data_IF_387251183288
#
_entry.id   IF_387251183288
#
_cell.length_a   1.000
_cell.length_b   1.000
_cell.length_c   1.000
_cell.angle_alpha   90.00
_cell.angle_beta   90.00
_cell.angle_gamma   90.00
#
_symmetry.space_group_name_H-M   'P 1'
#
loop_
_entity.id
_entity.type
_entity.pdbx_description
1 polymer ?
#
# COMPACT_ATOMS: atom_id res chain seq x y z
N UNK A 1 -19.34 -22.33 1.44
CA UNK A 1 -19.10 -21.03 0.80
C UNK A 1 -17.78 -20.51 1.12
N UNK A 2 -16.87 -20.33 -0.59
CA UNK A 2 -16.01 -20.12 -0.22
C UNK A 2 -15.85 -18.73 0.31
N UNK A 3 -15.50 -17.96 1.20
CA UNK A 3 -15.04 -16.75 1.52
C UNK A 3 -14.52 -16.00 0.51
N UNK A 4 -15.53 -15.29 0.17
CA UNK A 4 -15.14 -14.30 -1.02
C UNK A 4 -14.03 -13.06 -0.47
N UNK A 5 -12.43 -13.18 -1.23
CA UNK A 5 -11.55 -12.33 -0.41
C UNK A 5 -11.37 -11.15 -1.71
N UNK A 6 -12.19 -9.83 -0.75
CA UNK A 6 -12.47 -8.70 -1.95
C UNK A 6 -10.99 -7.77 -1.51
N UNK A 7 -10.35 -8.06 -2.19
CA UNK A 7 -9.11 -6.83 -1.96
C UNK A 7 -9.50 -5.20 -2.33
N UNK A 8 -8.71 -4.52 -1.72
CA UNK A 8 -9.05 -2.96 -1.43
C UNK A 8 -8.62 -2.13 -3.15
N UNK A 9 -7.80 -3.07 -3.75
CA UNK A 9 -7.15 -2.93 -5.21
C UNK A 9 -6.51 -3.84 -5.66
N UNK A 10 -6.85 -4.22 -7.35
CA UNK A 10 -5.71 -4.83 -7.75
C UNK A 10 -5.33 -4.34 -9.15
N UNK A 11 -4.18 -4.51 -9.37
CA UNK A 11 -3.62 -4.31 -10.83
C UNK A 11 -2.95 -5.56 -11.61
N UNK A 12 -2.72 -5.94 -12.44
CA UNK A 12 -2.36 -6.41 -13.32
C UNK A 12 -0.78 -6.11 -14.06
N UNK A 13 0.48 -6.68 -13.55
CA UNK A 13 1.54 -6.71 -14.38
C UNK A 13 2.28 -7.91 -14.90
N UNK A 14 1.77 -8.03 -16.12
CA UNK A 14 2.52 -8.90 -16.60
C UNK A 14 1.85 -10.23 -16.62
N UNK A 15 2.38 -11.30 -15.84
CA UNK A 15 1.86 -12.58 -15.09
C UNK A 15 1.39 -12.38 -13.57
N UNK A 16 1.84 -11.30 -12.99
CA UNK A 16 1.60 -10.82 -11.68
C UNK A 16 0.36 -10.20 -11.24
N UNK A 17 -0.43 -10.86 -10.14
CA UNK A 17 -1.55 -9.73 -9.45
C UNK A 17 -1.22 -9.28 -8.82
N UNK A 18 -0.79 -7.87 -8.94
CA UNK A 18 -0.80 -6.75 -7.31
C UNK A 18 -2.24 -6.53 -6.36
N UNK A 19 -2.33 -7.15 -5.54
CA UNK A 19 -3.41 -6.59 -4.46
C UNK A 19 -3.09 -5.94 -3.32
N UNK A 20 -3.93 -5.09 -2.34
CA UNK A 20 -3.67 -4.54 -1.41
C UNK A 20 -4.80 -4.66 -0.66
N UNK A 21 -4.87 -5.69 0.73
CA UNK A 21 -5.90 -6.05 2.22
C UNK A 21 -5.04 -4.84 2.94
N UNK A 22 -5.73 -3.79 3.47
CA UNK A 22 -5.48 -2.80 4.21
C UNK A 22 -4.05 -1.96 3.84
N UNK A 23 -3.31 -2.60 5.23
CA UNK A 23 -1.73 -2.52 4.79
C UNK A 23 -0.70 -3.15 3.83
N UNK A 24 -1.43 -4.11 3.85
CA UNK A 24 -0.70 -5.67 3.14
C UNK A 24 -0.77 -5.47 1.71
N UNK A 25 0.57 -5.57 0.96
CA UNK A 25 0.46 -5.77 -0.34
C UNK A 25 1.18 -7.03 -0.72
N UNK A 26 -0.01 -7.76 -1.73
CA UNK A 26 0.58 -8.89 -2.38
C UNK A 26 0.76 -9.05 -3.89
N UNK A 27 1.37 -9.76 -3.80
CA UNK A 27 2.15 -10.09 -5.73
C UNK A 27 1.49 -11.83 -5.74
N UNK A 28 0.92 -11.32 -6.35
CA UNK A 28 -0.34 -12.98 -6.82
C UNK A 28 -0.76 -13.57 -4.84
N UNK A 29 -0.13 -14.84 -4.58
CA UNK A 29 -0.97 -15.00 -3.16
C UNK A 29 0.73 -14.94 -2.19
N UNK A 30 1.24 -14.02 -2.54
CA UNK A 30 2.71 -14.35 -1.51
C UNK A 30 2.79 -12.42 -1.01
N UNK A 31 2.42 -12.24 0.32
CA UNK A 31 2.57 -11.10 1.16
C UNK A 31 3.75 -10.43 1.15
N UNK A 32 3.88 -8.87 0.42
CA UNK A 32 5.62 -8.60 0.35
C UNK A 32 6.38 -7.43 0.74
N UNK A 33 5.00 -6.43 1.07
CA UNK A 33 5.24 -5.24 1.49
C UNK A 33 4.44 -4.81 2.63
N UNK A 34 4.67 -3.94 3.63
CA UNK A 34 3.54 -3.10 4.31
C UNK A 34 3.38 -1.67 3.73
N UNK A 35 2.52 -1.35 3.28
CA UNK A 35 1.88 -0.19 2.84
C UNK A 35 0.86 0.69 3.46
N UNK A 36 1.16 1.99 4.34
CA UNK A 36 0.38 2.81 4.60
C UNK A 36 -0.45 3.52 3.81
N UNK A 37 0.34 3.96 2.33
CA UNK A 37 -0.49 4.04 1.42
C UNK A 37 -1.08 3.50 0.52
N UNK A 38 -1.93 3.85 -0.32
CA UNK A 38 -2.63 2.77 -1.03
C UNK A 38 -2.03 2.56 -2.08
N UNK A 39 -1.72 1.51 -3.31
CA UNK A 39 -1.59 1.73 -4.61
C UNK A 39 -2.38 2.28 -5.23
N UNK A 40 -1.24 3.25 -5.78
CA UNK A 40 -2.00 3.85 -7.32
C UNK A 40 -2.09 3.42 -8.85
N UNK A 41 -1.44 2.30 -8.61
CA UNK A 41 -0.65 1.85 -10.25
C UNK A 41 0.28 0.94 -10.19
N UNK A 42 0.69 0.07 -11.34
CA UNK A 42 2.16 -0.45 -11.20
C UNK A 42 2.46 -0.38 -12.61
N UNK A 43 3.75 -0.42 -12.99
CA UNK A 43 4.16 -0.89 -14.86
C UNK A 43 5.17 -1.83 -14.40
N UNK A 44 5.57 -2.59 -15.31
CA UNK A 44 6.79 -3.30 -15.66
C UNK A 44 7.93 -2.66 -16.69
N UNK A 45 9.01 -2.53 -15.90
CA UNK A 45 9.97 -1.33 -16.54
C UNK A 45 11.54 -2.49 -17.23
N UNK A 46 11.40 -3.14 -18.37
CA UNK A 46 12.71 -4.23 -18.43
C UNK A 46 11.81 -5.64 -17.43
N UNK A 47 12.67 -5.59 -16.43
CA UNK A 47 12.52 -6.56 -15.48
C UNK A 47 12.00 -6.78 -13.98
N UNK A 48 11.77 -5.55 -13.50
CA UNK A 48 11.41 -4.64 -12.72
C UNK A 48 9.87 -4.72 -12.59
N UNK A 49 8.96 -4.59 -11.56
CA UNK A 49 8.10 -3.95 -10.86
C UNK A 49 8.19 -2.92 -10.37
N UNK A 50 7.26 -1.99 -10.74
CA UNK A 50 7.11 -0.52 -10.33
C UNK A 50 6.09 -0.68 -9.72
N UNK A 51 5.23 -0.15 -8.49
CA UNK A 51 4.22 0.34 -8.16
C UNK A 51 4.34 1.85 -6.97
N UNK A 52 3.47 2.21 -7.90
CA UNK A 52 3.40 4.01 -7.24
C UNK A 52 2.00 3.95 -6.53
N UNK A 53 2.53 4.40 -5.34
CA UNK A 53 1.69 5.22 -4.29
C UNK A 53 1.79 6.44 -4.18
N UNK A 54 1.02 7.98 -3.74
CA UNK A 54 1.13 8.65 -3.50
C UNK A 54 2.53 9.96 -3.46
N UNK A 55 3.35 8.95 -2.83
CA UNK A 55 4.34 10.08 -2.41
C UNK A 55 5.40 9.00 -2.93
N UNK A 56 5.59 7.71 -3.17
CA UNK A 56 6.54 6.64 -3.19
C UNK A 56 6.63 5.78 -5.11
N UNK A 57 7.80 5.11 -4.90
CA UNK A 57 7.89 4.04 -5.91
C UNK A 57 8.33 3.14 -5.04
N UNK A 58 7.67 1.48 -5.35
CA UNK A 58 7.66 0.36 -4.51
C UNK A 58 8.60 -0.02 -5.59
N UNK A 59 10.06 -0.87 -6.03
CA UNK A 59 10.47 -1.97 -6.55
C UNK A 59 10.80 -3.04 -6.47
N UNK A 60 10.61 -4.01 -7.07
CA UNK A 60 10.30 -5.45 -7.40
C UNK A 60 11.07 -6.05 -8.49
N UNK A 61 11.45 -7.08 -7.99
CA UNK A 61 11.91 -8.19 -9.09
C UNK A 61 10.89 -8.69 -10.05
N UNK A 62 11.31 -8.90 -10.84
CA UNK A 62 9.73 -9.93 -12.21
C UNK A 62 9.79 -11.15 -10.94
N UNK A 63 10.50 -11.76 -10.10
CA UNK A 63 10.01 -13.19 -9.34
C UNK A 63 9.33 -11.94 -7.55
N UNK A 64 9.10 -11.02 -7.45
CA UNK A 64 8.47 -10.50 -6.54
C UNK A 64 9.11 -10.19 -5.39
N UNK A 65 10.31 -9.96 -5.31
CA UNK A 65 11.08 -9.51 -4.18
C UNK A 65 11.32 -8.05 -4.13
N UNK A 66 11.34 -7.94 -3.26
CA UNK A 66 11.32 -6.01 -3.07
C UNK A 66 12.61 -5.87 -2.83
N UNK A 67 12.83 -4.78 -3.75
CA UNK A 67 14.19 -4.34 -4.12
C UNK A 67 14.72 -3.07 -3.06
N UNK A 68 13.81 -1.94 -3.50
CA UNK A 68 13.81 -0.46 -2.81
C UNK A 68 12.83 0.03 -2.94
N UNK A 69 12.52 1.30 -1.91
CA UNK A 69 11.89 2.06 -1.74
C UNK A 69 12.10 3.68 -2.43
N UNK A 70 11.72 4.39 -3.72
CA UNK A 70 12.11 5.94 -3.56
C UNK A 70 10.93 6.55 -3.67
N UNK A 71 11.50 7.58 -3.38
CA UNK A 71 10.59 8.75 -2.86
C UNK A 71 11.42 10.23 -3.33
N UNK A 72 10.94 11.55 -2.50
CA UNK A 72 11.33 13.38 -3.15
C UNK A 72 12.41 12.65 -3.03
N UNK A 73 13.27 11.94 -2.12
CA UNK A 73 14.91 12.08 -1.30
C UNK A 73 15.50 11.70 -2.57
N UNK A 74 14.90 11.03 -3.41
CA UNK A 74 15.71 10.12 -4.78
C UNK A 74 15.42 10.85 -5.79
N UNK A 75 14.59 11.84 -6.20
CA UNK A 75 14.37 12.62 -7.32
C UNK A 75 13.08 12.04 -7.66
N UNK A 76 11.76 11.19 -6.69
CA UNK A 76 10.70 11.19 -7.54
C UNK A 76 9.55 12.37 -7.14
N UNK A 77 8.85 12.53 -8.16
CA UNK A 77 7.59 13.56 -7.82
C UNK A 77 6.78 13.59 -7.19
N UNK A 78 6.22 14.08 -5.81
CA UNK A 78 5.52 13.87 -4.64
C UNK A 78 3.73 14.29 -5.55
N UNK A 79 3.01 13.73 -4.64
CA UNK A 79 1.67 14.16 -5.08
C UNK A 79 1.29 13.30 -6.49
N UNK A 80 1.66 11.89 -6.47
CA UNK A 80 1.28 10.84 -7.88
C UNK A 80 0.21 10.69 -7.33
N UNK A 81 -0.78 10.49 -8.80
CA UNK A 81 -2.17 10.11 -8.72
C UNK A 81 -2.25 8.87 -9.62
N UNK A 82 -1.34 8.43 -10.71
CA UNK A 82 -1.46 7.16 -11.79
C UNK A 82 0.13 7.11 -11.84
N UNK A 83 0.25 6.28 -12.58
CA UNK A 83 1.12 5.29 -13.18
C UNK A 83 1.18 5.22 -14.08
N UNK A 84 1.84 5.28 -15.53
CA UNK A 84 1.48 4.40 -16.84
C UNK A 84 3.38 4.48 -17.76
N UNK A 85 2.83 3.84 -19.01
CA UNK A 85 4.26 3.66 -19.65
C UNK A 85 3.84 4.61 -21.02
N UNK A 86 4.89 5.40 -21.60
CA UNK A 86 5.01 6.20 -23.05
C UNK A 86 6.31 5.46 -23.60
N UNK A 87 5.92 4.44 -24.44
CA UNK A 87 7.25 3.78 -25.56
C UNK A 87 8.22 3.15 -24.38
N UNK A 88 7.67 2.33 -23.40
CA UNK A 88 8.09 1.88 -22.47
C UNK A 88 8.93 2.41 -21.34
N UNK A 89 8.64 3.77 -21.54
CA UNK A 89 9.56 4.62 -20.51
C UNK A 89 8.38 4.86 -18.99
N UNK A 90 8.78 4.92 -18.01
CA UNK A 90 7.81 5.42 -17.15
C UNK A 90 7.47 6.88 -17.21
N UNK A 91 5.95 6.70 -16.98
CA UNK A 91 5.20 8.16 -16.92
C UNK A 91 3.84 8.26 -15.64
N UNK A 92 4.62 9.45 -14.79
CA UNK A 92 3.61 9.47 -13.34
C UNK A 92 2.94 11.18 -13.82
N UNK A 93 1.78 10.51 -13.26
CA UNK A 93 0.86 11.73 -13.47
C UNK A 93 0.80 12.10 -12.17
N UNK A 94 0.89 13.54 -11.58
CA UNK A 94 0.74 13.92 -10.12
C UNK A 94 -0.22 14.70 -10.08
N UNK A 95 -0.39 15.88 -9.21
CA UNK A 95 -1.44 17.05 -8.81
C UNK A 95 -0.46 18.06 -9.58
N UNK A 96 0.61 18.13 -9.95
CA UNK A 96 1.21 19.33 -10.56
C UNK A 96 1.66 19.12 -11.87
N UNK A 97 1.10 18.23 -12.64
CA UNK A 97 1.38 17.81 -14.25
C UNK A 97 2.05 16.70 -14.41
N UNK A 98 2.34 15.65 -15.26
CA UNK A 98 2.90 15.00 -16.13
C UNK A 98 4.60 14.72 -16.04
N UNK A 99 5.39 13.89 -15.32
CA UNK A 99 6.61 13.36 -15.23
C UNK A 99 6.84 12.46 -15.53
N UNK A 100 8.15 12.19 -16.67
CA UNK A 100 8.46 11.20 -17.35
C UNK A 100 10.05 10.78 -16.93
N UNK A 101 10.56 10.01 -16.88
CA UNK A 101 11.85 8.95 -16.48
C UNK A 101 11.86 7.85 -17.49
N UNK A 102 13.60 7.68 -17.59
CA UNK A 102 14.29 6.83 -17.82
C UNK A 102 13.84 5.69 -16.97
N UNK A 103 14.57 4.52 -17.06
CA UNK A 103 14.86 2.98 -16.48
C UNK A 103 15.19 3.40 -15.36
N UNK A 104 15.87 4.35 -14.25
CA UNK A 104 17.04 4.86 -13.43
C UNK A 104 15.92 4.91 -12.54
N UNK A 105 14.69 5.97 -12.80
CA UNK A 105 13.79 6.31 -12.31
C UNK A 105 14.57 7.43 -11.35
N UNK A 106 15.66 8.52 -11.68
CA UNK A 106 16.24 9.25 -10.40
C UNK A 106 16.04 10.48 -10.99
N UNK A 107 15.64 10.69 -12.50
CA UNK A 107 15.61 11.76 -12.86
C UNK A 107 14.53 12.01 -13.72
N UNK A 108 13.33 12.69 -13.41
CA UNK A 108 12.64 13.21 -14.08
C UNK A 108 12.27 14.71 -14.61
N UNK A 109 11.31 14.89 -15.80
CA UNK A 109 11.50 15.83 -16.90
C UNK A 109 10.04 15.84 -16.80
N UNK A 110 9.31 17.48 -16.74
CA UNK A 110 8.48 17.50 -17.13
C UNK A 110 7.99 17.45 -18.36
N UNK A 111 6.68 17.10 -18.78
CA UNK A 111 6.39 16.65 -19.99
C UNK A 111 4.56 16.95 -20.47
N UNK A 112 4.69 16.76 -21.75
CA UNK A 112 3.08 17.25 -21.87
C UNK A 112 2.55 16.25 -23.19
N UNK A 113 2.42 14.56 -22.52
CA UNK A 113 2.36 14.14 -23.47
C UNK A 113 0.66 13.65 -23.70
N UNK A 114 -0.06 12.74 -24.89
CA UNK A 114 -0.96 11.81 -25.14
C UNK A 114 -0.68 10.82 -25.30
N UNK A 115 -1.60 9.80 -24.91
CA UNK A 115 -1.45 8.16 -25.27
C UNK A 115 -0.56 7.74 -24.44
N UNK A 116 -0.85 7.50 -23.03
CA UNK A 116 -0.04 7.01 -22.09
C UNK A 116 -1.15 5.79 -22.18
N UNK A 117 -0.23 4.84 -21.74
CA UNK A 117 -0.61 3.43 -20.98
C UNK A 117 -0.87 3.33 -19.48
N UNK A 118 -1.88 4.32 -19.13
CA UNK A 118 -2.40 4.46 -17.70
C UNK A 118 -2.50 3.38 -16.93
N UNK A 119 -2.07 2.37 -15.81
CA UNK A 119 -2.23 2.01 -14.92
C UNK A 119 -3.46 1.77 -14.56
N UNK A 120 -4.41 0.53 -14.58
CA UNK A 120 -6.04 0.99 -14.71
C UNK A 120 -5.71 -0.12 -13.40
N UNK A 121 -6.60 -0.25 -12.17
CA UNK A 121 -7.38 -1.30 -11.72
C UNK A 121 -8.23 -2.50 -12.74
N UNK A 122 -8.01 -3.70 -12.31
CA UNK A 122 -8.34 -4.90 -12.81
C UNK A 122 -9.15 -5.94 -12.12
N UNK A 123 -10.19 -6.80 -12.18
CA UNK A 123 -10.78 -7.90 -11.58
C UNK A 123 -9.38 -8.30 -10.80
N UNK A 124 -9.60 -9.34 -9.84
CA UNK A 124 -8.72 -10.23 -9.42
C UNK A 124 -8.77 -12.04 -10.33
N UNK A 125 -7.99 -12.03 -11.03
CA UNK A 125 -7.66 -13.69 -11.53
C UNK A 125 -8.62 -14.54 -10.09
N UNK A 126 -9.17 -15.29 -11.13
CA UNK A 126 -9.92 -17.05 -10.03
C UNK A 126 -8.39 -17.35 -9.41
N UNK A 127 -7.72 -18.01 -10.35
CA UNK A 127 -6.51 -18.75 -9.29
C UNK A 127 -5.56 -18.16 -8.53
N UNK A 128 -5.54 -16.22 -8.40
CA UNK A 128 -4.91 -15.53 -7.45
C UNK A 128 -5.83 -15.66 -6.51
N UNK A 129 -7.30 -15.53 -7.01
CA UNK A 129 -8.31 -15.23 -5.61
C UNK A 129 -7.98 -16.93 -4.41
N UNK A 130 -8.09 -18.03 -5.67
CA UNK A 130 -8.19 -19.26 -4.60
C UNK A 130 -7.24 -19.19 -3.94
N UNK A 131 -5.94 -19.14 -4.31
CA UNK A 131 -4.71 -19.04 -4.18
C UNK A 131 -4.21 -17.95 -2.48
N UNK A 132 -4.94 -16.74 -2.68
CA UNK A 132 -5.57 -15.92 -1.42
C UNK A 132 -6.58 -16.30 -0.10
N UNK A 133 -7.87 -17.16 -0.94
CA UNK A 133 -8.28 -17.86 0.01
C UNK A 133 -7.84 -18.90 0.69
N UNK A 134 -7.00 -19.94 -0.18
CA UNK A 134 -5.78 -20.88 0.93
C UNK A 134 -5.25 -20.65 1.77
N UNK A 135 -4.28 -18.69 1.52
CA UNK A 135 -3.34 -18.27 2.26
C UNK A 135 -4.18 -17.99 3.52
N UNK A 136 -5.30 -17.31 3.79
CA UNK A 136 -6.03 -16.92 4.53
C UNK A 136 -6.53 -17.76 5.40
N UNK A 137 -6.96 -19.14 5.08
CA UNK A 137 -7.59 -20.31 5.55
C UNK A 137 -6.39 -20.95 6.12
N UNK A 138 -5.55 -21.11 5.51
CA UNK A 138 -4.32 -22.13 6.17
C UNK A 138 -4.04 -21.46 7.92
N UNK A 139 -3.94 -19.83 7.77
CA UNK A 139 -3.78 -19.67 8.99
C UNK A 139 -5.36 -19.17 10.30
N UNK A 140 -6.20 -19.59 9.53
CA UNK A 140 -7.19 -19.39 10.65
C UNK A 140 -7.94 -18.37 10.41
N UNK A 141 -7.46 -17.30 9.62
CA UNK A 141 -7.66 -16.01 9.73
C UNK A 141 -8.53 -15.76 8.58
N UNK A 142 -10.17 -15.00 8.95
CA UNK A 142 -11.02 -14.49 7.87
C UNK A 142 -10.24 -13.57 7.71
N UNK A 143 -10.54 -13.00 6.21
CA UNK A 143 -10.18 -11.72 5.65
C UNK A 143 -10.80 -10.87 6.52
N UNK A 144 -11.73 -10.56 7.55
CA UNK A 144 -12.20 -9.67 7.95
C UNK A 144 -11.57 -9.58 9.09
N UNK A 145 -11.07 -10.66 9.72
CA UNK A 145 -10.12 -10.71 10.88
C UNK A 145 -8.90 -10.35 10.55
N UNK A 146 -8.19 -10.39 9.42
CA UNK A 146 -7.04 -9.84 9.03
C UNK A 146 -6.91 -8.75 8.80
N UNK A 147 -7.62 -7.69 8.16
CA UNK A 147 -8.15 -6.56 8.41
C UNK A 147 -8.12 -5.68 9.37
N UNK A 148 -9.33 -6.33 10.56
CA UNK A 148 -9.42 -5.73 11.77
C UNK A 148 -7.81 -5.88 12.65
N UNK A 149 -6.79 -6.91 12.18
CA UNK A 149 -5.90 -7.27 13.34
C UNK A 149 -4.55 -6.10 12.70
N UNK A 150 -4.95 -5.78 11.36
CA UNK A 150 -4.35 -4.65 10.93
C UNK A 150 -4.46 -3.16 11.33
N UNK A 151 -5.53 -3.46 11.64
CA UNK A 151 -6.20 -1.77 11.98
C UNK A 151 -6.24 -1.53 13.84
N UNK A 152 -5.83 -2.97 14.23
CA UNK A 152 -5.93 -2.52 15.75
C UNK A 152 -4.80 -2.82 16.13
N UNK A 153 -3.40 -2.73 15.24
CA UNK A 153 -1.73 -2.79 15.36
C UNK A 153 -1.13 -3.89 16.18
N UNK A 154 -2.09 -5.06 16.15
CA UNK A 154 -1.88 -6.20 16.08
C UNK A 154 -1.02 -6.64 15.80
N UNK A 155 -0.74 -6.60 14.33
CA UNK A 155 0.05 -7.29 13.15
C UNK A 155 1.64 -6.33 13.67
N UNK A 156 1.79 -5.67 14.20
CA UNK A 156 2.98 -5.07 14.71
C UNK A 156 3.48 -5.92 16.29
N UNK A 157 2.58 -7.19 16.60
CA UNK A 157 3.07 -7.47 17.49
C UNK A 157 3.22 -7.02 19.15
N UNK A 158 3.74 -7.85 19.87
CA UNK A 158 3.39 -7.38 21.18
C UNK A 158 3.86 -5.83 21.24
N UNK A 159 4.29 -5.03 20.62
CA UNK A 159 4.67 -3.48 20.84
C UNK A 159 3.58 -2.40 20.16
N UNK A 160 2.85 -3.18 19.10
CA UNK A 160 1.40 -2.19 19.16
C UNK A 160 0.62 -2.33 20.05
N UNK A 161 -0.03 -3.35 20.73
CA UNK A 161 -0.50 -3.48 21.60
C UNK A 161 -0.22 -2.69 23.03
N UNK A 162 1.08 -2.78 22.89
CA UNK A 162 1.41 -2.60 24.14
C UNK A 162 1.28 -0.78 24.19
N UNK A 163 1.91 0.09 22.85
CA UNK A 163 1.71 1.51 22.25
C UNK A 163 0.04 1.47 22.88
N UNK A 164 -0.86 0.89 22.33
CA UNK A 164 -2.13 1.26 22.31
C UNK A 164 -2.73 1.34 23.83
N UNK A 165 -2.05 0.34 24.76
CA UNK A 165 -2.29 0.36 26.45
C UNK A 165 -1.70 1.58 26.73
N UNK A 166 -0.50 1.80 26.38
CA UNK A 166 -0.28 3.25 26.74
C UNK A 166 -1.01 4.10 26.76
N UNK A 167 -1.76 4.28 25.70
CA UNK A 167 -2.40 5.40 24.80
C UNK A 167 -3.49 5.58 25.86
N UNK A 168 -4.19 4.19 25.95
CA UNK A 168 -5.46 4.36 26.77
C UNK A 168 -4.85 4.60 28.28
N UNK A 169 -4.29 4.14 28.76
CA UNK A 169 -3.67 4.68 30.49
C UNK A 169 -3.96 6.00 30.39
N UNK A 170 -2.93 6.58 29.76
CA UNK A 170 -3.39 7.95 29.05
C UNK A 170 -4.45 8.90 29.15
N UNK A 171 -4.82 8.22 28.25
CA UNK A 171 -6.65 9.30 28.54
C UNK A 171 -7.35 8.86 29.76
N UNK A 172 -7.26 7.99 30.00
CA UNK A 172 -8.15 7.49 31.66
C UNK A 172 -7.56 8.12 32.72
N UNK A 173 -5.79 8.65 32.73
CA UNK A 173 -5.13 9.78 33.24
C UNK A 173 -5.81 10.76 33.54
N UNK A 174 -5.76 11.45 31.92
CA UNK A 174 -6.47 12.66 31.97
C UNK A 174 -7.68 12.96 32.22
N UNK A 175 -8.86 11.69 32.25
CA UNK A 175 -9.75 11.89 32.67
C UNK A 175 -10.24 12.36 33.94
N UNK A 176 -9.42 11.25 34.71
CA UNK A 176 -9.29 11.17 35.97
C UNK A 176 -9.00 12.57 36.41
N UNK A 177 -7.73 13.01 36.27
CA UNK A 177 -7.01 14.75 36.46
C UNK A 177 -8.52 15.77 36.29
N UNK A 178 -9.11 15.53 35.66
CA UNK A 178 -10.18 16.35 34.72
C UNK A 178 -11.12 16.90 35.66
N UNK A 179 -11.45 15.10 36.06
CA UNK A 179 -12.84 15.04 37.14
C UNK A 179 -12.06 15.96 38.51
N UNK A 180 -10.22 15.57 38.80
CA UNK A 180 -10.49 15.82 40.19
C UNK A 180 -10.58 17.27 40.17
N UNK A 181 -10.32 17.72 39.39
CA UNK A 181 -9.62 18.89 39.02
C UNK A 181 -11.03 19.96 39.02
N UNK A 182 -11.90 19.28 38.72
CA UNK A 182 -13.62 19.45 38.03
C UNK A 182 -14.14 19.52 40.13
N UNK A 183 -14.14 18.79 40.76
CA UNK A 183 -14.74 18.06 42.35
C UNK A 183 -13.62 19.36 42.78
N UNK A 184 -12.66 20.00 42.64
CA UNK A 184 -11.87 20.90 43.51
C UNK A 184 -12.22 22.04 43.20
N UNK A 185 -13.09 22.54 42.49
CA UNK A 185 -13.55 24.26 41.88
C UNK A 185 -14.44 24.18 42.64
N UNK A 186 -15.36 23.54 42.79
CA UNK A 186 -17.22 23.58 43.23
C UNK A 186 -17.17 23.03 44.44
N UNK A 187 -16.41 22.48 45.26
CA UNK A 187 -15.94 22.45 46.47
C UNK A 187 -15.15 23.40 47.06
#
# INVERSE_FOLDING_TARGET
GVAHVEPDVVYLLDQHAISQFGTQVFIDANPVINSQLPILGGVVIDDLMVLATTNELLLFSHEGEFIEKMSASTGVPPLIQNIGLFHGEPVLQTRNGMWRSDFMLDQWEAISLQGIGWSQPQPMPDNVENALAEYFHGRGITVERFVLDLHNGRILGNMGVWFMDVVAGLLIFISLTGIWMWIRRVA
#
